data_IF_740517401112
#
_entry.id   IF_740517401112
#
_cell.length_a   1.000
_cell.length_b   1.000
_cell.length_c   1.000
_cell.angle_alpha   90.00
_cell.angle_beta   90.00
_cell.angle_gamma   90.00
#
_symmetry.space_group_name_H-M   'P 1'
#
loop_
_entity.id
_entity.type
_entity.pdbx_description
1 polymer ?
#
# COMPACT_ATOMS: atom_id res chain seq x y z
N UNK A 1 2.89 2.40 -18.92
CA UNK A 1 3.16 2.35 -17.75
C UNK A 1 2.69 3.66 -17.10
N UNK A 2 1.88 3.21 -16.29
CA UNK A 2 0.79 4.29 -15.24
C UNK A 2 2.60 4.96 -14.73
N UNK A 3 2.10 6.15 -14.39
CA UNK A 3 3.33 7.44 -13.81
C UNK A 3 3.56 6.49 -12.21
N UNK A 4 4.09 7.22 -11.63
CA UNK A 4 4.21 7.15 -10.13
C UNK A 4 3.05 7.30 -9.14
N UNK A 5 2.85 6.73 -8.44
CA UNK A 5 1.47 6.72 -7.36
C UNK A 5 2.38 7.88 -6.59
N UNK A 6 0.84 9.06 -6.82
CA UNK A 6 0.81 10.02 -5.95
C UNK A 6 0.15 10.10 -4.43
N UNK A 7 1.17 10.10 -3.69
CA UNK A 7 -0.54 9.95 -2.29
C UNK A 7 0.50 11.65 -1.67
N UNK A 8 -1.10 12.58 -1.73
CA UNK A 8 -1.18 13.58 -0.77
C UNK A 8 -1.94 13.62 0.19
N UNK A 9 -1.36 13.76 1.01
CA UNK A 9 -1.40 14.20 2.64
C UNK A 9 -1.37 15.52 3.28
N UNK A 10 -2.34 15.36 4.43
CA UNK A 10 -2.90 16.77 5.07
C UNK A 10 -1.96 17.89 5.36
N UNK A 11 -0.98 17.29 5.68
CA UNK A 11 0.42 17.95 6.44
C UNK A 11 1.33 17.13 6.39
N UNK A 12 3.13 17.75 6.87
CA UNK A 12 4.27 17.50 6.59
C UNK A 12 4.23 16.45 7.53
N UNK A 13 3.78 16.16 8.79
CA UNK A 13 3.92 15.06 10.12
C UNK A 13 3.39 13.98 9.75
N UNK A 14 2.27 13.83 9.58
CA UNK A 14 1.27 12.92 8.00
C UNK A 14 2.59 12.28 7.33
N UNK A 15 2.97 12.62 6.07
CA UNK A 15 4.13 12.28 5.31
C UNK A 15 5.35 11.61 6.07
N UNK A 16 6.15 12.10 7.29
CA UNK A 16 6.63 11.27 7.68
C UNK A 16 6.48 9.94 8.97
N UNK A 17 4.95 10.32 9.08
CA UNK A 17 4.23 8.94 9.50
C UNK A 17 4.02 7.99 8.69
N UNK A 18 3.62 8.16 7.48
CA UNK A 18 3.65 7.23 6.65
C UNK A 18 4.33 6.70 5.56
N UNK A 19 5.69 7.65 5.78
CA UNK A 19 7.13 7.32 5.25
C UNK A 19 7.35 6.29 6.45
N UNK A 20 7.73 6.40 7.51
CA UNK A 20 7.87 5.71 9.15
C UNK A 20 7.42 4.26 8.63
N UNK A 21 6.17 4.48 9.05
CA UNK A 21 5.06 2.84 8.49
C UNK A 21 5.65 1.99 7.12
N UNK A 22 5.80 3.10 6.18
CA UNK A 22 6.38 1.96 4.75
C UNK A 22 7.52 1.43 5.12
N UNK A 23 8.48 2.16 5.87
CA UNK A 23 9.94 1.44 6.05
C UNK A 23 9.96 0.74 7.44
N UNK A 24 8.79 0.56 8.15
CA UNK A 24 9.21 -0.23 9.62
C UNK A 24 8.46 -1.66 8.80
N UNK A 25 7.50 -1.61 8.25
CA UNK A 25 6.48 -2.82 7.35
C UNK A 25 7.88 -3.41 6.23
N UNK A 26 8.32 -3.01 5.47
CA UNK A 26 9.91 -3.00 4.89
C UNK A 26 10.74 -3.92 5.66
N UNK A 27 11.49 -3.49 6.35
CA UNK A 27 12.03 -4.05 7.65
C UNK A 27 11.82 -5.33 8.24
N UNK A 28 10.25 -5.14 8.82
CA UNK A 28 9.87 -6.07 9.14
C UNK A 28 9.50 -7.29 8.04
N UNK A 29 9.55 -6.89 6.89
CA UNK A 29 8.97 -8.95 5.84
C UNK A 29 10.52 -8.61 5.20
N UNK A 30 11.60 -8.00 5.08
CA UNK A 30 13.06 -8.88 4.81
C UNK A 30 13.96 -7.88 5.26
N UNK A 31 14.53 -8.26 6.71
CA UNK A 31 15.24 -7.39 7.36
C UNK A 31 16.67 -7.11 6.82
N UNK A 32 16.99 -8.19 5.68
CA UNK A 32 18.38 -8.32 4.91
C UNK A 32 18.55 -7.62 3.68
N UNK A 33 17.46 -7.32 3.25
CA UNK A 33 17.24 -6.81 1.74
C UNK A 33 17.48 -5.02 1.85
N UNK A 34 17.88 -4.29 0.96
CA UNK A 34 18.05 -2.80 0.75
C UNK A 34 16.20 -1.97 1.24
N UNK A 35 16.37 -1.02 1.93
CA UNK A 35 15.23 -0.80 1.95
C UNK A 35 15.15 0.54 1.05
N UNK A 36 13.86 1.05 0.86
CA UNK A 36 13.61 1.75 -0.35
C UNK A 36 14.09 2.72 -0.37
N UNK A 37 14.83 3.25 -1.70
CA UNK A 37 15.74 4.73 -1.46
C UNK A 37 14.70 5.76 -2.06
N UNK A 38 14.92 6.85 -0.30
CA UNK A 38 14.03 7.90 0.01
C UNK A 38 14.96 9.06 -0.78
N UNK A 39 14.42 9.72 -1.77
CA UNK A 39 14.66 10.96 -2.13
C UNK A 39 14.04 12.64 -1.51
N UNK A 40 14.40 13.25 -0.30
CA UNK A 40 13.74 14.11 -0.42
C UNK A 40 13.75 14.89 -1.25
N UNK A 41 13.21 16.43 -1.61
CA UNK A 41 13.04 17.17 -2.91
C UNK A 41 13.39 19.02 -1.80
N UNK A 42 14.65 19.54 -2.40
CA UNK A 42 14.43 20.71 -2.06
C UNK A 42 13.36 21.64 -2.81
N UNK A 43 13.19 22.83 -2.62
CA UNK A 43 12.89 23.85 -3.50
C UNK A 43 13.12 23.81 -4.93
N UNK A 44 14.33 23.65 -5.55
CA UNK A 44 14.79 23.72 -6.20
C UNK A 44 14.17 22.59 -7.45
N UNK A 45 13.82 21.61 -7.38
CA UNK A 45 13.50 20.31 -7.29
C UNK A 45 15.01 18.76 -7.58
N UNK A 46 15.76 19.77 -6.86
CA UNK A 46 17.17 18.88 -6.88
C UNK A 46 16.91 18.04 -5.70
N UNK A 47 17.54 16.67 -6.02
CA UNK A 47 17.61 15.35 -4.85
C UNK A 47 18.41 16.48 -3.61
N UNK A 48 18.57 16.47 -2.23
CA UNK A 48 18.91 17.31 -1.36
C UNK A 48 20.46 16.59 -1.65
N UNK A 49 21.65 17.21 -0.87
CA UNK A 49 22.98 16.51 -0.94
C UNK A 49 23.02 15.20 -0.52
N UNK A 50 23.98 14.61 -1.49
CA UNK A 50 23.90 13.18 -1.01
C UNK A 50 23.02 12.01 -1.30
N UNK A 51 21.77 12.56 -2.14
CA UNK A 51 21.20 11.86 -2.74
C UNK A 51 21.52 10.97 -3.85
N UNK A 52 21.31 9.53 -4.36
CA UNK A 52 21.65 8.94 -5.29
C UNK A 52 21.41 9.54 -6.54
N UNK A 53 22.61 9.04 -7.37
CA UNK A 53 23.02 9.40 -9.13
C UNK A 53 21.50 8.63 -9.52
N UNK A 54 21.13 9.19 -10.69
CA UNK A 54 20.23 8.63 -11.77
C UNK A 54 20.17 7.01 -12.00
N UNK A 55 21.56 6.96 -12.28
CA UNK A 55 21.55 5.08 -12.35
C UNK A 55 21.26 4.60 -11.06
N UNK A 56 21.19 5.05 -10.04
CA UNK A 56 21.74 4.22 -8.31
C UNK A 56 20.24 4.54 -8.48
N UNK A 57 19.01 5.68 -9.11
CA UNK A 57 17.36 6.06 -8.68
C UNK A 57 17.11 4.61 -9.79
N UNK A 58 17.55 4.26 -10.91
CA UNK A 58 16.67 3.63 -12.01
C UNK A 58 17.43 2.18 -11.95
N UNK A 59 18.19 2.13 -10.56
CA UNK A 59 18.64 0.29 -10.12
C UNK A 59 17.44 -0.26 -8.92
N UNK A 60 17.14 1.27 -7.80
CA UNK A 60 16.10 0.68 -6.78
C UNK A 60 15.40 0.25 -7.10
N UNK A 61 15.08 -0.78 -6.22
CA UNK A 61 13.87 -1.80 -6.21
C UNK A 61 12.81 -0.75 -6.24
N UNK A 62 12.39 0.29 -5.08
CA UNK A 62 11.26 0.58 -4.55
C UNK A 62 12.05 2.13 -4.63
N UNK A 63 11.42 2.97 -4.58
CA UNK A 63 11.76 4.85 -5.14
C UNK A 63 10.67 5.54 -4.67
N UNK A 64 11.13 6.25 -3.23
CA UNK A 64 9.89 7.27 -2.43
C UNK A 64 10.74 8.39 -2.53
N UNK A 65 9.90 9.27 -3.14
CA UNK A 65 10.18 10.51 -3.04
C UNK A 65 9.45 11.56 -1.97
N UNK A 66 9.67 12.42 -1.43
CA UNK A 66 9.62 12.81 -0.44
C UNK A 66 9.51 14.55 -0.93
N UNK A 67 8.08 14.82 -0.97
CA UNK A 67 7.88 16.53 -0.73
C UNK A 67 7.30 17.18 -0.11
N UNK A 68 7.76 18.31 0.80
CA UNK A 68 6.55 18.92 1.89
C UNK A 68 6.74 20.54 2.18
N UNK A 69 5.63 21.26 2.54
CA UNK A 69 5.82 22.65 2.08
C UNK A 69 5.83 23.06 0.73
N UNK A 70 4.99 24.62 0.97
CA UNK A 70 4.84 24.97 -0.50
C UNK A 70 5.70 25.84 -1.22
N UNK A 71 7.07 26.08 -0.82
CA UNK A 71 8.06 26.09 -1.45
C UNK A 71 8.69 25.02 -2.38
N UNK A 72 8.14 23.63 -2.39
CA UNK A 72 8.58 22.71 -2.96
C UNK A 72 7.58 22.45 -4.30
N UNK A 73 6.44 23.03 -4.49
CA UNK A 73 5.18 23.21 -5.42
C UNK A 73 5.77 23.13 -6.52
N UNK A 74 6.31 23.87 -7.26
CA UNK A 74 6.79 23.92 -8.20
C UNK A 74 7.69 22.55 -8.78
N UNK A 75 9.11 22.37 -7.54
CA UNK A 75 10.05 21.23 -7.97
C UNK A 75 8.98 20.09 -8.00
N UNK A 76 8.42 19.98 -7.10
CA UNK A 76 7.15 18.82 -7.73
C UNK A 76 6.77 18.40 -8.53
N UNK A 77 5.85 19.44 -9.33
CA UNK A 77 5.27 19.78 -10.33
C UNK A 77 5.85 19.36 -11.94
N UNK A 78 7.26 20.13 -11.82
CA UNK A 78 8.00 20.07 -12.78
C UNK A 78 8.66 18.67 -12.99
N UNK A 79 8.71 17.85 -11.93
CA UNK A 79 9.34 16.47 -11.26
C UNK A 79 8.47 15.66 -12.18
N UNK A 80 7.00 15.93 -11.71
CA UNK A 80 6.39 14.93 -12.48
C UNK A 80 5.16 15.38 -13.93
N UNK A 81 5.25 16.49 -14.11
CA UNK A 81 4.71 16.57 -15.17
C UNK A 81 5.52 17.68 -16.09
N UNK A 82 6.32 18.52 -16.15
CA UNK A 82 7.28 19.27 -17.20
C UNK A 82 8.14 18.63 -17.31
N UNK A 83 9.36 19.57 -18.26
CA UNK A 83 10.63 19.21 -19.16
C UNK A 83 11.28 18.48 -17.80
N UNK A 84 11.76 17.50 -18.12
CA UNK A 84 12.54 16.40 -17.34
C UNK A 84 13.77 16.35 -17.28
N UNK A 85 14.38 16.97 -15.98
CA UNK A 85 16.16 16.60 -16.08
C UNK A 85 15.93 14.47 -16.16
N UNK A 86 17.38 14.49 -15.90
CA UNK A 86 17.59 13.06 -15.56
C UNK A 86 16.66 12.54 -14.29
N UNK A 87 16.81 13.05 -13.34
CA UNK A 87 16.18 12.33 -12.01
C UNK A 87 14.64 12.38 -12.07
N UNK A 88 13.87 13.08 -13.33
CA UNK A 88 12.76 13.59 -13.07
C UNK A 88 12.42 12.02 -14.50
N UNK A 89 13.10 11.83 -15.24
CA UNK A 89 12.90 10.55 -16.36
C UNK A 89 12.94 9.78 -15.79
N UNK A 90 13.56 9.40 -14.26
CA UNK A 90 13.96 8.24 -13.85
C UNK A 90 12.75 8.22 -13.11
N UNK A 91 11.98 9.33 -11.92
CA UNK A 91 11.43 8.56 -11.46
C UNK A 91 10.06 8.61 -11.96
N UNK A 92 10.05 8.99 -13.35
CA UNK A 92 7.96 9.17 -14.10
C UNK A 92 8.12 7.72 -14.78
N UNK A 93 9.94 6.83 -15.39
CA UNK A 93 9.72 5.25 -15.91
C UNK A 93 10.18 4.47 -14.47
N UNK A 94 10.09 5.07 -13.21
CA UNK A 94 10.44 3.88 -12.11
C UNK A 94 8.96 3.40 -11.65
N UNK A 95 9.11 1.80 -12.22
CA UNK A 95 7.83 1.10 -11.72
C UNK A 95 7.05 0.83 -10.64
N UNK A 96 8.06 1.04 -9.93
CA UNK A 96 7.67 1.01 -8.37
C UNK A 96 8.19 2.50 -7.67
N UNK A 97 7.84 3.39 -8.04
CA UNK A 97 7.81 5.14 -7.43
C UNK A 97 6.67 5.62 -6.72
N UNK A 98 6.46 5.82 -5.49
CA UNK A 98 5.88 6.57 -5.06
C UNK A 98 6.01 7.80 -4.61
N UNK A 99 5.45 8.88 -4.71
CA UNK A 99 5.48 9.98 -4.15
C UNK A 99 4.37 10.36 -3.07
N UNK A 100 5.14 10.90 -1.96
CA UNK A 100 4.69 11.04 -0.44
C UNK A 100 4.70 12.52 -0.75
N UNK A 101 3.30 13.74 -0.51
CA UNK A 101 3.64 15.12 -0.23
C UNK A 101 2.85 15.42 0.72
N UNK A 102 2.52 16.40 1.35
CA UNK A 102 2.08 17.33 1.75
C UNK A 102 0.39 18.17 1.02
N UNK A 103 -0.31 18.65 1.30
CA UNK A 103 -1.49 19.77 0.90
C UNK A 103 -0.41 20.69 -0.07
N UNK A 104 0.61 21.37 0.81
CA UNK A 104 1.32 22.60 0.50
C UNK A 104 2.54 22.34 -0.95
N UNK A 105 3.30 20.93 -0.99
CA UNK A 105 3.61 20.61 -1.81
C UNK A 105 3.17 20.69 -3.39
N UNK A 106 1.84 19.71 -2.76
CA UNK A 106 1.02 19.01 -3.97
C UNK A 106 -0.04 20.34 -4.65
N UNK A 107 0.11 21.56 -4.71
CA UNK A 107 -0.62 22.55 -4.79
C UNK A 107 -0.45 23.37 -6.51
N UNK A 108 0.60 22.47 -6.99
CA UNK A 108 0.58 23.02 -8.59
C UNK A 108 -0.21 21.42 -8.94
N UNK A 109 -0.43 20.70 -8.25
CA UNK A 109 -1.08 19.14 -8.98
C UNK A 109 -2.47 19.17 -9.26
N UNK A 110 -2.80 18.82 -10.39
CA UNK A 110 -4.20 18.58 -10.70
C UNK A 110 -4.81 17.67 -9.59
N UNK A 111 -6.04 18.48 -8.80
CA UNK A 111 -6.70 17.30 -8.16
C UNK A 111 -7.20 15.94 -8.75
N UNK A 112 -6.98 15.04 -7.67
CA UNK A 112 -7.09 13.90 -7.81
C UNK A 112 -8.53 13.19 -7.34
N UNK A 113 -9.39 12.61 -7.98
CA UNK A 113 -10.52 12.01 -7.33
C UNK A 113 -10.18 10.98 -6.01
N UNK A 114 -9.91 11.72 -4.65
CA UNK A 114 -10.32 10.40 -3.19
C UNK A 114 -9.14 11.24 -2.42
N UNK A 115 -8.15 12.40 -2.91
CA UNK A 115 -7.76 13.10 -2.19
C UNK A 115 -7.81 13.57 -0.09
N UNK A 116 -9.85 13.87 -0.65
CA UNK A 116 -10.09 13.57 0.79
C UNK A 116 -11.09 13.05 1.42
N UNK A 117 -10.99 12.09 0.16
CA UNK A 117 -12.25 10.76 0.78
C UNK A 117 -11.55 10.53 2.02
N UNK A 118 -12.70 9.83 2.95
CA UNK A 118 -12.31 8.64 4.32
C UNK A 118 -11.92 7.44 3.94
N UNK A 119 -11.56 7.25 2.79
CA UNK A 119 -12.12 5.76 2.12
C UNK A 119 -10.83 5.41 1.84
N UNK A 120 -10.56 3.93 2.24
CA UNK A 120 -9.12 3.15 1.94
C UNK A 120 -9.61 1.67 1.85
N UNK A 121 -9.26 1.46 0.37
CA UNK A 121 -9.32 -0.30 0.04
C UNK A 121 -8.23 -1.25 0.24
N UNK A 122 -8.61 -2.07 0.95
CA UNK A 122 -7.69 -3.32 1.58
C UNK A 122 -8.01 -4.39 0.78
N UNK A 123 -6.96 -4.72 -0.59
CA UNK A 123 -6.82 -5.95 -1.16
C UNK A 123 -5.67 -7.23 -0.97
N UNK A 124 -6.43 -8.23 -0.54
CA UNK A 124 -6.00 -9.33 0.07
C UNK A 124 -5.34 -10.30 -0.84
N UNK A 125 -4.03 -10.57 -0.74
CA UNK A 125 -3.14 -11.43 -1.72
C UNK A 125 -3.64 -13.27 -0.92
N UNK A 126 -3.66 -13.82 -2.43
CA UNK A 126 -3.35 -15.45 -1.69
C UNK A 126 -2.62 -15.79 -2.69
N UNK A 127 -1.95 -16.61 -1.84
CA UNK A 127 -1.00 -17.74 -2.70
C UNK A 127 -1.23 -19.20 -3.18
N UNK A 128 -1.55 -19.68 -3.71
CA UNK A 128 -1.69 -21.06 -4.13
C UNK A 128 -0.46 -21.79 -4.26
N UNK A 129 -0.64 -22.67 -3.32
CA UNK A 129 0.62 -23.81 -3.48
C UNK A 129 0.61 -24.31 -4.65
N UNK A 130 1.64 -24.43 -5.73
CA UNK A 130 2.33 -24.80 -7.04
C UNK A 130 1.87 -23.71 -8.24
N UNK A 131 0.85 -23.06 -7.99
CA UNK A 131 0.78 -22.56 -9.55
C UNK A 131 1.61 -20.97 -9.11
N UNK A 132 1.78 -20.33 -8.13
CA UNK A 132 2.41 -19.11 -7.78
C UNK A 132 3.93 -19.29 -7.59
N UNK A 133 4.93 -19.77 -9.06
CA UNK A 133 6.18 -19.37 -8.95
C UNK A 133 6.64 -18.11 -8.85
N UNK A 134 7.49 -17.78 -8.42
CA UNK A 134 7.66 -16.60 -8.10
C UNK A 134 7.34 -15.03 -8.73
N UNK A 135 7.16 -14.95 -9.52
CA UNK A 135 6.40 -14.09 -10.50
C UNK A 135 5.18 -13.84 -11.28
N UNK A 136 4.24 -14.92 -10.21
CA UNK A 136 3.19 -14.65 -10.53
C UNK A 136 1.61 -15.08 -10.05
N UNK A 137 1.15 -13.56 -10.13
CA UNK A 137 -0.36 -13.38 -8.92
C UNK A 137 -0.89 -14.73 -9.06
N UNK A 138 -1.67 -15.23 -8.10
CA UNK A 138 -2.87 -16.09 -8.65
C UNK A 138 -4.41 -15.55 -8.80
N UNK A 139 -5.06 -16.71 -9.30
CA UNK A 139 -6.42 -16.39 -10.37
C UNK A 139 -6.88 -15.37 -9.32
N UNK A 140 -6.95 -16.26 -8.05
CA UNK A 140 -8.40 -15.35 -6.71
C UNK A 140 -7.49 -14.02 -6.67
N UNK A 141 -6.26 -14.03 -6.61
CA UNK A 141 -5.93 -12.65 -6.00
C UNK A 141 -5.97 -11.64 -7.70
N UNK A 142 -6.15 -11.56 -8.76
CA UNK A 142 -6.07 -11.26 -10.00
C UNK A 142 -7.87 -10.71 -9.97
N UNK A 143 -8.90 -11.97 -9.28
CA UNK A 143 -10.14 -11.32 -9.43
C UNK A 143 -10.31 -10.81 -8.07
N UNK A 144 -9.60 -10.51 -7.14
CA UNK A 144 -10.23 -9.42 -6.16
C UNK A 144 -9.37 -8.06 -6.36
N UNK A 145 -8.28 -7.79 -7.47
CA UNK A 145 -7.58 -7.19 -7.88
C UNK A 145 -8.65 -5.99 -9.18
N UNK A 146 -8.99 -6.94 -9.64
CA UNK A 146 -10.56 -6.36 -10.81
C UNK A 146 -11.55 -5.96 -9.98
N UNK A 147 -12.14 -6.40 -8.67
CA UNK A 147 -13.40 -6.44 -8.14
C UNK A 147 -12.89 -5.19 -6.93
N UNK A 148 -11.54 -4.79 -6.50
CA UNK A 148 -11.20 -3.66 -6.06
C UNK A 148 -11.26 -2.52 -7.00
N UNK A 149 -10.76 -2.48 -8.44
CA UNK A 149 -10.34 -1.24 -8.89
C UNK A 149 -12.07 -1.59 -9.52
N UNK A 150 -12.95 -2.18 -9.52
CA UNK A 150 -14.21 -1.74 -9.74
C UNK A 150 -15.34 -1.29 -9.09
N UNK A 151 -14.51 -0.69 -7.44
CA UNK A 151 -14.93 -0.59 -6.54
C UNK A 151 -14.76 1.14 -6.26
N UNK A 152 -12.82 1.08 -6.57
CA UNK A 152 -12.48 2.73 -6.94
C UNK A 152 -13.24 2.91 -7.98
N UNK A 153 -13.57 2.70 -9.33
CA UNK A 153 -14.50 3.93 -10.28
C UNK A 153 -15.74 3.73 -9.95
N UNK A 154 -16.51 3.20 -9.19
CA UNK A 154 -17.94 3.72 -8.59
C UNK A 154 -17.62 4.60 -7.21
N UNK A 155 -16.60 4.14 -6.43
CA UNK A 155 -16.55 5.25 -5.32
C UNK A 155 -15.01 5.90 -4.99
N UNK A 156 -14.67 7.63 -5.16
CA UNK A 156 -13.65 7.49 -4.65
C UNK A 156 -12.41 7.06 -3.68
N UNK A 157 -11.73 7.16 -3.73
CA UNK A 157 -11.05 6.13 -2.21
C UNK A 157 -9.39 7.04 -2.14
N UNK A 158 -9.25 7.28 -1.21
CA UNK A 158 -7.81 7.86 -0.51
C UNK A 158 -6.66 7.19 -1.11
N UNK A 159 -6.74 6.05 -1.33
CA UNK A 159 -5.65 5.08 -1.72
C UNK A 159 -6.58 3.53 -2.04
N UNK A 160 -5.43 2.87 -1.99
CA UNK A 160 -5.65 1.19 -2.28
C UNK A 160 -4.39 0.69 -1.35
N UNK A 161 -3.69 0.35 -0.36
CA UNK A 161 -3.43 -1.35 0.26
C UNK A 161 -3.34 -2.49 -0.50
N UNK A 162 -2.46 -3.12 -1.14
CA UNK A 162 -2.25 -4.34 -1.36
C UNK A 162 -1.48 -4.94 -0.55
N UNK A 163 -2.04 -6.00 0.24
CA UNK A 163 -1.43 -7.02 0.56
C UNK A 163 -1.19 -8.05 0.90
N UNK A 164 0.40 -8.63 1.08
CA UNK A 164 0.35 -10.30 1.02
C UNK A 164 1.61 -10.26 0.63
N UNK A 165 2.51 -11.40 1.50
CA UNK A 165 4.17 -11.40 1.94
C UNK A 165 4.23 -12.94 1.06
N UNK A 166 5.67 -12.54 0.80
CA UNK A 166 6.39 -13.91 0.25
C UNK A 166 7.54 -14.92 0.67
N UNK A 167 7.43 -16.34 0.69
CA UNK A 167 8.54 -17.06 1.53
C UNK A 167 9.68 -17.05 1.16
N UNK A 168 9.73 -16.05 -0.73
CA UNK A 168 11.04 -16.79 -1.41
C UNK A 168 11.19 -14.81 -1.60
N UNK A 169 12.81 -15.00 -1.97
CA UNK A 169 13.59 -13.54 -2.64
C UNK A 169 12.70 -12.66 -3.67
N UNK A 170 11.74 -13.45 -4.11
CA UNK A 170 11.13 -13.04 -5.16
C UNK A 170 10.62 -11.90 -4.56
N UNK A 171 9.22 -11.64 -5.48
CA UNK A 171 7.94 -10.52 -5.39
C UNK A 171 6.92 -11.13 -4.30
N UNK A 172 6.61 -9.87 -3.45
CA UNK A 172 5.56 -10.78 -2.83
C UNK A 172 3.89 -10.22 -3.27
N UNK A 173 2.88 -10.83 -2.91
CA UNK A 173 1.83 -11.05 -3.32
C UNK A 173 1.67 -9.24 -3.78
N UNK A 174 1.25 -8.65 -2.65
CA UNK A 174 1.73 -6.85 -2.92
C UNK A 174 2.28 -6.77 -3.99
N UNK A 175 3.45 -6.97 -4.18
CA UNK A 175 4.31 -6.25 -5.10
C UNK A 175 4.06 -7.11 -6.59
N UNK A 176 3.76 -7.90 -7.01
CA UNK A 176 2.97 -8.74 -8.01
C UNK A 176 1.38 -8.39 -8.50
N UNK A 177 0.90 -7.60 -7.00
CA UNK A 177 -0.75 -6.82 -7.26
C UNK A 177 -0.45 -5.60 -7.74
N UNK A 178 0.78 -4.93 -7.06
CA UNK A 178 1.14 -3.76 -7.72
C UNK A 178 1.43 -3.45 -9.30
N UNK A 179 1.82 -4.55 -9.56
CA UNK A 179 2.20 -4.48 -11.31
C UNK A 179 1.13 -4.72 -11.98
N UNK A 180 0.11 -5.51 -11.50
CA UNK A 180 -1.64 -5.92 -12.08
C UNK A 180 -2.61 -4.77 -12.40
N UNK A 181 -2.04 -3.38 -10.96
CA UNK A 181 -3.04 -2.38 -10.57
C UNK A 181 -2.87 -1.50 -12.32
N UNK A 182 -3.81 -1.26 -12.55
CA UNK A 182 -3.79 -0.55 -14.09
C UNK A 182 -4.67 0.84 -13.22
N UNK A 183 -5.36 1.42 -12.68
CA UNK A 183 -6.58 2.50 -12.20
C UNK A 183 -5.44 4.02 -11.94
N UNK A 184 -5.48 4.44 -12.84
CA UNK A 184 -4.30 5.63 -12.79
C UNK A 184 -5.49 6.66 -11.53
N UNK A 185 -4.61 7.62 -10.59
CA UNK A 185 -5.49 8.51 -9.99
C UNK A 185 -5.23 8.09 -8.09
N UNK A 186 -5.43 6.40 -8.21
CA UNK A 186 -5.82 6.02 -6.94
C UNK A 186 -4.37 5.36 -6.47
N UNK A 187 -3.63 6.12 -5.71
CA UNK A 187 -2.29 6.00 -5.21
C UNK A 187 -2.12 4.54 -4.56
N UNK A 188 -1.28 3.97 -4.87
CA UNK A 188 -1.15 2.01 -4.15
C UNK A 188 -0.08 2.00 -3.03
N UNK A 189 -0.17 2.02 -1.97
CA UNK A 189 0.74 1.81 -0.75
C UNK A 189 0.77 -0.13 -0.32
N UNK A 190 1.88 -0.35 -0.37
CA UNK A 190 2.43 -1.89 -0.97
C UNK A 190 2.33 -2.32 0.94
N UNK A 191 1.93 -3.20 1.16
CA UNK A 191 1.81 -3.77 2.89
C UNK A 191 2.39 -5.51 2.10
N UNK A 192 3.32 -5.74 2.63
CA UNK A 192 4.45 -6.55 2.64
C UNK A 192 4.73 -7.59 3.79
N UNK A 193 4.46 -7.10 4.70
CA UNK A 193 4.94 -7.84 5.97
C UNK A 193 4.40 -8.90 6.40
N UNK A 194 2.72 -9.19 5.99
CA UNK A 194 1.65 -9.47 6.63
C UNK A 194 2.03 -11.09 6.44
N UNK A 195 1.83 -12.01 6.96
CA UNK A 195 2.52 -13.97 6.72
C UNK A 195 1.11 -14.65 6.61
N UNK A 196 0.06 -14.08 7.28
CA UNK A 196 -1.28 -14.88 7.30
C UNK A 196 -2.09 -13.57 7.57
N UNK A 197 -3.89 -14.05 7.27
CA UNK A 197 -5.02 -13.17 7.04
C UNK A 197 -4.99 -11.78 8.60
N UNK A 198 -4.54 -12.55 9.44
CA UNK A 198 -4.18 -11.72 11.01
C UNK A 198 -3.51 -10.79 10.68
N UNK A 199 -1.93 -11.11 10.51
CA UNK A 199 -1.04 -10.51 9.89
C UNK A 199 -1.29 -8.88 9.16
N UNK A 200 -1.70 -9.04 7.97
CA UNK A 200 -2.26 -8.72 6.57
C UNK A 200 -3.22 -7.36 7.52
N UNK A 201 -4.38 -8.30 7.72
CA UNK A 201 -5.33 -7.39 9.14
C UNK A 201 -3.98 -6.27 9.42
N UNK A 202 -3.47 -6.53 11.00
CA UNK A 202 -2.20 -5.59 11.66
C UNK A 202 -1.79 -4.51 11.11
N UNK A 203 -0.94 -4.83 10.15
CA UNK A 203 0.03 -4.62 9.08
C UNK A 203 -0.74 -3.53 8.25
N UNK A 204 -1.83 -3.77 7.74
CA UNK A 204 -2.38 -2.88 7.10
C UNK A 204 -3.18 -1.65 7.79
N UNK A 205 -3.70 -2.00 8.81
CA UNK A 205 -4.05 -0.93 10.50
C UNK A 205 -3.30 0.23 10.34
N UNK A 206 -1.85 -0.52 10.59
CA UNK A 206 -0.45 0.40 10.72
C UNK A 206 -0.68 1.77 9.47
N UNK A 207 -0.75 1.27 8.52
CA UNK A 207 -0.56 2.01 7.50
C UNK A 207 -1.92 2.94 6.95
N UNK A 208 -2.99 2.26 7.66
CA UNK A 208 -4.40 2.91 7.19
C UNK A 208 -4.37 4.36 8.93
N UNK A 209 -3.71 4.06 9.69
CA UNK A 209 -3.63 4.72 10.94
C UNK A 209 -2.79 5.73 10.57
N UNK A 210 -1.11 5.53 9.48
CA UNK A 210 -0.16 6.33 9.41
C UNK A 210 -0.79 7.37 8.07
N UNK A 211 -1.81 6.81 7.11
CA UNK A 211 -2.59 8.09 6.59
C UNK A 211 -3.08 9.38 7.05
N UNK A 212 -3.74 8.82 8.02
CA UNK A 212 -5.06 9.57 9.04
C UNK A 212 -6.14 9.59 7.94
N UNK A 213 -6.97 10.66 8.86
CA UNK A 213 -8.50 11.02 8.27
C UNK A 213 -9.31 9.56 7.17
N UNK A 214 -8.63 8.21 7.61
CA UNK A 214 -9.47 7.32 7.10
C UNK A 214 -11.19 7.62 8.39
N UNK A 215 -12.15 6.97 7.76
CA UNK A 215 -13.18 6.93 8.29
C UNK A 215 -13.80 5.39 7.81
N UNK A 216 -13.16 4.82 6.60
CA UNK A 216 -14.24 3.60 6.28
C UNK A 216 -13.03 2.86 5.43
N UNK A 217 -12.99 1.58 5.46
CA UNK A 217 -12.19 0.53 5.19
C UNK A 217 -13.39 -0.14 4.12
N UNK A 218 -12.54 -0.49 3.21
CA UNK A 218 -13.29 -1.94 2.50
C UNK A 218 -12.28 -3.02 2.16
N UNK A 219 -12.70 -4.05 2.57
CA UNK A 219 -11.39 -4.99 2.58
C UNK A 219 -12.16 -5.52 0.96
N UNK A 220 -11.33 -6.07 0.10
CA UNK A 220 -11.74 -6.92 -0.76
C UNK A 220 -11.24 -8.52 -0.34
N UNK A 221 -11.56 -9.10 -0.94
CA UNK A 221 -11.32 -10.44 -0.66
C UNK A 221 -12.15 -11.88 -0.96
N UNK A 222 -11.93 -13.15 -1.07
CA UNK A 222 -12.47 -14.20 -1.98
C UNK A 222 -13.54 -14.35 -1.14
N UNK A 223 -14.74 -14.84 -1.44
CA UNK A 223 -15.83 -15.85 -0.79
C UNK A 223 -15.47 -17.01 -0.04
N UNK A 224 -14.66 -17.87 -0.12
CA UNK A 224 -14.15 -18.27 0.69
C UNK A 224 -13.25 -18.28 1.72
N UNK A 225 -12.77 -17.15 2.19
CA UNK A 225 -12.09 -16.35 3.01
C UNK A 225 -12.89 -15.83 4.06
N UNK A 226 -13.66 -16.94 4.76
CA UNK A 226 -14.39 -16.49 5.70
C UNK A 226 -14.14 -16.02 7.05
N UNK A 227 -12.83 -15.78 7.72
CA UNK A 227 -11.88 -15.67 8.91
C UNK A 227 -11.95 -14.04 8.60
N UNK A 228 -12.10 -13.70 7.59
CA UNK A 228 -11.66 -12.31 6.87
C UNK A 228 -12.13 -11.37 7.76
N UNK A 229 -13.79 -11.10 7.83
CA UNK A 229 -14.11 -10.36 8.54
C UNK A 229 -13.75 -10.44 10.39
N UNK A 230 -13.27 -11.37 10.74
CA UNK A 230 -13.28 -11.47 12.34
C UNK A 230 -11.78 -10.84 12.42
N UNK A 231 -11.16 -10.72 11.59
CA UNK A 231 -9.33 -10.34 11.74
C UNK A 231 -9.43 -8.82 11.52
N UNK A 232 -10.29 -8.08 10.72
CA UNK A 232 -10.46 -7.05 10.22
C UNK A 232 -11.30 -6.19 11.15
N UNK A 233 -12.04 -6.87 11.80
CA UNK A 233 -13.31 -6.39 12.70
C UNK A 233 -12.34 -5.70 14.14
N UNK A 234 -11.72 -5.43 14.62
CA UNK A 234 -10.49 -4.70 15.26
C UNK A 234 -10.34 -3.07 14.94
N UNK A 235 -10.59 -2.98 13.24
CA UNK A 235 -9.94 -1.56 13.04
C UNK A 235 -12.11 -0.64 13.87
N UNK A 236 -12.55 -1.03 13.78
CA UNK A 236 -14.02 -0.28 15.03
C UNK A 236 -13.08 0.21 16.17
N UNK A 237 -12.56 -0.50 16.42
CA UNK A 237 -11.51 -0.18 18.21
C UNK A 237 -10.86 1.71 17.70
N UNK A 238 -10.50 2.06 16.42
CA UNK A 238 -9.82 2.79 15.86
C UNK A 238 -10.90 3.86 15.18
N UNK A 239 -11.48 3.83 15.53
CA UNK A 239 -13.58 4.73 14.87
C UNK A 239 -13.27 4.18 13.80
N UNK A 240 -13.29 3.15 12.87
CA UNK A 240 -13.40 2.44 11.22
C UNK A 240 -14.27 2.29 11.06
N UNK A 241 -14.89 2.81 9.82
CA UNK A 241 -16.54 1.45 8.97
C UNK A 241 -15.82 0.25 8.56
N UNK A 242 -15.71 -0.43 8.89
CA UNK A 242 -15.62 -1.68 7.94
C UNK A 242 -16.23 -2.10 7.19
N UNK A 243 -16.23 -2.60 5.85
CA UNK A 243 -16.93 -3.48 4.98
C UNK A 243 -16.27 -4.16 4.25
N UNK A 244 -16.87 -5.52 3.89
CA UNK A 244 -16.31 -6.52 3.23
C UNK A 244 -16.85 -7.15 1.82
N UNK A 245 -15.92 -6.40 0.53
CA UNK A 245 -16.30 -6.85 -0.45
C UNK A 245 -16.16 -8.31 -1.06
N UNK A 246 -16.59 -8.98 -1.59
CA UNK A 246 -16.04 -9.70 -1.93
C UNK A 246 -16.28 -10.50 -3.75
N UNK A 247 -14.71 -11.15 -3.78
CA UNK A 247 -14.41 -11.08 -5.27
C UNK A 247 -15.68 -12.40 -6.19
N UNK A 248 -15.59 -12.23 -7.29
CA UNK A 248 -16.20 -12.97 -7.83
C UNK A 248 -15.67 -14.77 -7.62
N UNK A 249 -16.52 -15.78 -6.51
CA UNK A 249 -16.10 -17.27 -7.01
C UNK A 249 -15.47 -17.78 -8.15
N UNK A 250 -13.93 -18.10 -7.97
CA UNK A 250 -13.24 -19.25 -9.19
C UNK A 250 -14.00 -20.56 -8.95
N UNK A 251 -13.65 -21.42 -10.24
CA UNK A 251 -13.67 -22.50 -10.20
C UNK A 251 -12.73 -23.09 -8.95
N UNK A 252 -13.09 -25.04 -8.04
CA UNK A 252 -12.26 -25.06 -7.04
C UNK A 252 -12.40 -24.43 -5.56
N UNK A 253 -13.13 -23.65 -5.39
CA UNK A 253 -12.83 -22.81 -4.13
C UNK A 253 -13.54 -23.96 -2.84
N UNK A 254 -13.85 -24.98 -3.11
CA UNK A 254 -14.74 -25.84 -1.82
C UNK A 254 -13.45 -26.15 -0.89
N UNK A 255 -12.34 -26.65 -1.60
CA UNK A 255 -11.37 -27.02 -0.27
C UNK A 255 -10.46 -25.99 0.12
N UNK A 256 -10.82 -24.97 -0.36
CA UNK A 256 -9.97 -23.64 0.47
C UNK A 256 -11.35 -23.00 1.50
N UNK A 257 -12.21 -23.41 1.36
CA UNK A 257 -13.76 -22.73 2.25
C UNK A 257 -13.36 -23.92 3.21
N UNK A 258 -12.97 -25.23 2.88
CA UNK A 258 -12.95 -26.19 4.10
C UNK A 258 -11.54 -25.80 4.63
N UNK A 259 -10.45 -25.62 4.52
CA UNK A 259 -9.46 -24.82 4.97
C UNK A 259 -9.58 -24.08 6.07
N UNK A 260 -10.30 -22.81 5.71
CA UNK A 260 -10.61 -21.83 6.58
C UNK A 260 -11.74 -22.19 7.79
N UNK A 261 -12.66 -22.93 7.48
CA UNK A 261 -13.55 -23.48 8.22
C UNK A 261 -13.10 -24.08 9.64
N UNK A 262 -12.27 -25.56 9.13
CA UNK A 262 -11.31 -26.08 10.29
C UNK A 262 -10.64 -25.14 11.25
N UNK A 263 -10.00 -23.97 10.53
CA UNK A 263 -8.96 -22.79 11.16
C UNK A 263 -9.95 -21.75 12.20
N UNK A 264 -10.71 -21.92 12.04
CA UNK A 264 -11.63 -21.07 12.72
C UNK A 264 -11.45 -21.39 14.41
N UNK A 265 -11.12 -22.32 15.34
CA UNK A 265 -11.15 -21.96 16.24
C UNK A 265 -9.55 -21.31 16.65
N UNK A 266 -8.81 -21.34 15.81
CA UNK A 266 -7.63 -20.58 15.79
C UNK A 266 -7.88 -18.69 15.98
N UNK A 267 -8.87 -18.73 15.13
CA UNK A 267 -8.95 -17.11 14.94
C UNK A 267 -8.60 -16.28 16.16
N UNK A 268 -8.85 -16.32 17.21
CA UNK A 268 -8.88 -15.22 18.74
C UNK A 268 -7.95 -14.88 19.03
N UNK A 269 -7.12 -16.12 18.99
CA UNK A 269 -5.84 -16.20 19.24
C UNK A 269 -4.70 -15.65 18.27
N UNK A 270 -4.82 -16.20 17.20
CA UNK A 270 -4.20 -15.20 16.17
C UNK A 270 -4.25 -13.94 15.53
N UNK A 271 -5.32 -13.44 16.19
CA UNK A 271 -6.12 -11.75 15.82
C UNK A 271 -5.40 -11.16 17.75
N UNK A 272 -5.69 -11.79 18.59
CA UNK A 272 -4.69 -10.95 19.61
C UNK A 272 -3.41 -10.98 19.24
N UNK A 273 -2.35 -12.30 18.90
CA UNK A 273 -1.56 -11.98 18.46
C UNK A 273 -0.89 -10.84 17.83
N UNK A 274 -1.84 -11.07 16.38
CA UNK A 274 -1.54 -9.80 15.64
C UNK A 274 -1.71 -8.55 16.09
N UNK A 275 -3.29 -8.10 16.81
CA UNK A 275 -2.95 -6.87 17.10
C UNK A 275 -2.63 -6.40 18.14
N UNK A 276 -1.82 -6.65 18.85
CA UNK A 276 -0.66 -6.58 20.35
C UNK A 276 0.34 -5.73 19.35
N UNK A 277 0.90 -6.61 18.42
CA UNK A 277 2.05 -5.45 17.71
C UNK A 277 1.32 -4.02 17.10
N UNK A 278 0.15 -3.63 16.80
CA UNK A 278 -0.32 -2.33 16.46
C UNK A 278 -0.24 -1.53 17.85
N UNK A 279 -0.36 -1.96 19.05
CA UNK A 279 -0.68 -1.49 20.15
C UNK A 279 0.80 -0.74 20.41
N UNK A 280 1.62 -1.38 20.02
CA UNK A 280 3.18 -1.11 20.63
C UNK A 280 3.61 0.27 19.39
N UNK A 281 3.21 -0.15 18.27
CA UNK A 281 3.15 1.37 17.32
C UNK A 281 2.37 2.78 17.63
N UNK A 282 1.46 2.03 17.73
CA UNK A 282 0.36 3.24 17.95
C UNK A 282 0.79 4.36 19.28
N UNK A 283 0.94 3.15 20.46
CA UNK A 283 1.26 4.44 21.90
C UNK A 283 3.10 4.58 21.50
N UNK A 284 4.09 4.68 20.69
CA UNK A 284 5.00 5.00 20.16
C UNK A 284 5.03 6.69 19.83
N UNK A 285 4.11 6.98 19.70
CA UNK A 285 3.46 8.56 18.99
C UNK A 285 2.97 9.35 19.66
N UNK A 286 1.95 9.11 20.42
CA UNK A 286 1.22 9.81 21.33
C UNK A 286 2.48 10.75 22.54
#
# INVERSE_FOLDING_TARGET
MLGPSVLRLADPARVDRVLDAILADRRRARPAHPLPVVVRLDPRGVPEPGAPSPKALARARELIVVATGADRAEALHALLAGPGGDVATVVRAHPEALVLCDRAAAARLDPEAGDDDGRVVVVLGHREPGVSAEHRISSHTRARLYRAQELCLQTPVRAAILTGWTHTDGLSEAEQMAREWTLPGVPVLLEVAGRDTAENASCSLGLVLALGGARRVTVVTSRWHVRTPLFFAPYRDHGLAVDVVWARPLRHWAHLLAHELRSLPRVPAQRRAAMAAVAEVAGSGS
#
